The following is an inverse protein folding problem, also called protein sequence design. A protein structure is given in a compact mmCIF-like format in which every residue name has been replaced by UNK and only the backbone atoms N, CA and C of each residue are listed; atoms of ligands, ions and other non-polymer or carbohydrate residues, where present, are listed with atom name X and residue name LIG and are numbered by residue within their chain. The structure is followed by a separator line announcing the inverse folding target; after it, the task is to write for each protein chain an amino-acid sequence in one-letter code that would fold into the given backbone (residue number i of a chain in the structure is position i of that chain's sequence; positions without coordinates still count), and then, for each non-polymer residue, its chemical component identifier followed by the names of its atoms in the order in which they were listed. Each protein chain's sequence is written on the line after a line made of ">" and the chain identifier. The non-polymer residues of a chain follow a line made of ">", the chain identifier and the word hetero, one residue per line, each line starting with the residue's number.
data_IF_764429079115
#
_entry.id   IF_764429079115
#
_cell.length_a   1.000
_cell.length_b   1.000
_cell.length_c   1.000
_cell.angle_alpha   90.00
_cell.angle_beta   90.00
_cell.angle_gamma   90.00
#
_symmetry.space_group_name_H-M   'P 1'
#
loop_
_entity.id
_entity.type
_entity.pdbx_description
1 polymer ?
#
# COMPACT_ATOMS: atom_id res chain seq x y z
N UNK A 1 -7.16 22.28 -5.00
CA UNK A 1 -7.30 20.98 -5.48
C UNK A 1 -6.41 20.65 -6.78
N UNK A 2 -5.56 20.25 -7.28
CA UNK A 2 -4.91 20.06 -8.21
C UNK A 2 -6.36 19.86 -9.63
N UNK A 3 -5.96 20.41 -10.93
CA UNK A 3 -7.10 19.80 -11.69
C UNK A 3 -6.80 18.38 -12.23
N UNK A 4 -5.48 18.07 -12.40
CA UNK A 4 -5.12 16.21 -12.68
C UNK A 4 -5.77 15.66 -11.32
N UNK A 5 -5.84 15.51 -10.00
CA UNK A 5 -6.30 14.82 -9.43
C UNK A 5 -7.64 14.48 -9.27
N UNK A 6 -8.54 15.67 -10.12
CA UNK A 6 -9.73 16.13 -10.34
C UNK A 6 -10.21 14.64 -11.12
N UNK A 7 -9.22 14.80 -12.10
CA UNK A 7 -9.53 13.85 -13.69
C UNK A 7 -8.97 12.50 -13.37
N UNK A 8 -8.08 12.05 -12.00
CA UNK A 8 -8.25 10.87 -11.70
C UNK A 8 -9.14 10.35 -11.53
N UNK A 9 -9.62 10.63 -10.14
CA UNK A 9 -10.74 10.39 -9.46
C UNK A 9 -12.19 9.80 -10.19
N UNK A 10 -12.68 10.72 -11.34
CA UNK A 10 -13.54 10.49 -12.15
C UNK A 10 -13.39 9.40 -12.86
N UNK A 11 -11.77 9.29 -13.23
CA UNK A 11 -11.30 7.94 -14.35
C UNK A 11 -11.81 7.20 -13.36
N UNK A 12 -11.12 6.20 -12.20
CA UNK A 12 -11.23 5.61 -11.32
C UNK A 12 -12.64 5.14 -11.35
N UNK A 13 -13.06 6.23 -10.69
CA UNK A 13 -14.86 6.20 -10.22
C UNK A 13 -15.46 5.41 -11.06
N UNK A 14 -15.21 4.80 -12.50
CA UNK A 14 -15.80 4.51 -13.34
C UNK A 14 -15.04 2.97 -13.92
N UNK A 15 -14.18 2.66 -13.33
CA UNK A 15 -12.89 1.55 -13.38
C UNK A 15 -13.22 0.76 -12.52
N UNK A 16 -13.57 0.87 -11.25
CA UNK A 16 -13.23 0.66 -10.00
C UNK A 16 -14.81 0.31 -9.47
N UNK A 17 -15.26 -1.11 -8.53
CA UNK A 17 -16.41 -0.82 -7.80
C UNK A 17 -16.65 0.18 -6.75
N UNK A 18 -18.02 0.75 -6.37
CA UNK A 18 -18.10 1.94 -5.61
C UNK A 18 -17.27 1.84 -3.97
N UNK A 19 -17.49 0.46 -3.55
CA UNK A 19 -16.24 0.12 -2.44
C UNK A 19 -14.92 0.42 -2.48
N UNK A 20 -14.12 -0.19 -3.81
CA UNK A 20 -12.89 -0.10 -3.88
C UNK A 20 -12.33 1.59 -4.04
N UNK A 21 -13.36 2.01 -5.09
CA UNK A 21 -13.43 3.80 -4.94
C UNK A 21 -13.16 4.62 -3.83
N UNK A 22 -14.51 4.23 -3.09
CA UNK A 22 -14.60 5.29 -1.87
C UNK A 22 -13.25 4.55 -0.70
N UNK A 23 -12.83 3.22 -0.59
CA UNK A 23 -11.47 2.85 0.02
C UNK A 23 -9.81 3.82 -0.86
N UNK A 24 -9.99 3.90 -1.96
CA UNK A 24 -9.07 4.55 -2.75
C UNK A 24 -9.42 5.96 -2.32
N UNK A 25 -10.10 6.67 -1.88
CA UNK A 25 -10.21 8.06 -1.70
C UNK A 25 -10.16 7.99 -0.05
N UNK A 26 -10.03 6.89 0.50
CA UNK A 26 -9.48 7.31 2.03
C UNK A 26 -8.00 7.05 1.83
N UNK A 27 -7.68 5.86 1.13
CA UNK A 27 -6.46 6.17 1.45
C UNK A 27 -5.51 6.92 0.81
N UNK A 28 -6.20 7.81 -0.40
CA UNK A 28 -5.23 9.40 -0.72
C UNK A 28 -5.55 10.01 0.40
N UNK A 29 -6.71 10.07 0.86
CA UNK A 29 -6.58 11.60 2.11
C UNK A 29 -5.79 10.95 3.32
N UNK A 30 -5.40 9.95 3.55
CA UNK A 30 -4.85 9.46 4.93
C UNK A 30 -3.58 9.35 4.32
N UNK A 31 -2.79 9.06 2.89
CA UNK A 31 -1.24 9.37 2.82
C UNK A 31 -1.30 10.71 2.99
N UNK A 32 -1.98 12.05 2.45
CA UNK A 32 -1.47 13.09 2.34
C UNK A 32 -1.26 13.38 3.88
N UNK A 33 -2.51 13.39 4.57
CA UNK A 33 -2.12 13.01 6.40
C UNK A 33 -0.65 13.24 6.92
N UNK A 34 -0.52 12.07 6.35
CA UNK A 34 0.57 11.05 7.02
C UNK A 34 1.95 12.04 6.01
N UNK A 35 1.77 11.94 4.77
CA UNK A 35 3.07 13.26 4.38
C UNK A 35 2.71 14.72 4.65
N UNK A 36 1.97 15.49 5.26
CA UNK A 36 2.04 16.82 6.48
C UNK A 36 2.82 16.33 7.37
N UNK A 37 2.26 15.09 8.07
CA UNK A 37 3.51 14.98 9.12
C UNK A 37 4.70 15.00 9.13
N UNK A 38 4.91 13.77 8.34
CA UNK A 38 6.53 13.33 8.11
C UNK A 38 7.35 13.80 6.95
N UNK A 39 6.63 15.04 6.57
CA UNK A 39 7.26 16.25 5.62
C UNK A 39 7.95 14.89 4.50
N UNK A 40 6.76 14.74 3.58
CA UNK A 40 7.11 13.93 2.35
C UNK A 40 6.12 14.56 1.65
N UNK A 41 6.32 14.73 0.21
CA UNK A 41 5.31 15.75 -0.79
C UNK A 41 3.86 15.13 -1.16
N UNK A 42 2.88 15.95 -0.62
CA UNK A 42 1.62 15.85 -0.12
C UNK A 42 0.72 15.40 -1.66
N UNK A 43 1.23 15.80 -2.76
CA UNK A 43 0.57 15.66 -4.12
C UNK A 43 1.30 14.78 -4.12
N UNK A 44 2.41 13.96 -4.37
CA UNK A 44 3.18 12.85 -5.22
C UNK A 44 1.92 11.54 -3.98
N UNK A 45 2.49 12.13 -2.48
CA UNK A 45 1.17 11.13 -1.54
C UNK A 45 -0.25 10.82 -1.78
N UNK A 46 -1.03 11.60 -2.52
CA UNK A 46 -2.09 11.62 -2.61
C UNK A 46 -2.00 10.78 -4.27
N UNK A 47 -1.40 11.25 -5.30
CA UNK A 47 -1.06 10.48 -6.14
C UNK A 47 -1.04 8.72 -5.93
N UNK A 48 -0.19 8.62 -5.42
CA UNK A 48 0.28 7.20 -4.99
C UNK A 48 -0.85 6.18 -4.35
N UNK A 49 -1.18 7.19 -3.42
CA UNK A 49 -2.54 6.73 -2.46
C UNK A 49 -3.80 6.38 -3.57
N UNK A 50 -4.54 7.51 -4.31
CA UNK A 50 -5.06 7.69 -5.13
C UNK A 50 -5.18 6.13 -6.19
N UNK A 51 -3.79 5.69 -6.90
CA UNK A 51 -3.94 5.18 -7.64
C UNK A 51 -3.43 3.73 -7.10
N UNK A 52 -3.04 3.39 -6.15
CA UNK A 52 -2.78 2.14 -5.44
C UNK A 52 -3.17 0.68 -5.84
N UNK A 53 -4.68 1.05 -5.75
CA UNK A 53 -5.44 -0.07 -6.25
C UNK A 53 -6.07 0.32 -7.94
N UNK A 54 -5.18 1.08 -8.66
CA UNK A 54 -5.91 1.07 -9.80
C UNK A 54 -6.54 -0.28 -10.74
N UNK A 55 -5.72 -1.02 -10.71
CA UNK A 55 -5.77 -2.14 -11.28
C UNK A 55 -6.53 -3.64 -10.42
N UNK A 56 -7.26 -3.20 -9.16
CA UNK A 56 -7.67 -3.68 -8.13
C UNK A 56 -9.02 -4.63 -9.11
N UNK A 57 -10.07 -3.91 -10.05
CA UNK A 57 -11.23 -4.87 -10.59
C UNK A 57 -10.51 -5.77 -12.06
N UNK A 58 -9.42 -5.48 -12.34
CA UNK A 58 -9.12 -6.10 -13.66
C UNK A 58 -8.88 -7.31 -13.35
N UNK A 59 -9.73 -8.35 -14.49
CA UNK A 59 -9.42 -9.85 -14.42
C UNK A 59 -7.93 -9.83 -14.07
N UNK A 60 -7.69 -11.15 -13.10
CA UNK A 60 -6.36 -11.95 -12.97
C UNK A 60 -5.15 -12.09 -14.56
N UNK A 61 -5.85 -12.55 -15.23
CA UNK A 61 -5.56 -13.22 -16.68
C UNK A 61 -5.11 -11.77 -17.87
N UNK A 62 -5.67 -10.39 -17.29
CA UNK A 62 -5.73 -9.11 -17.75
C UNK A 62 -4.43 -8.60 -17.38
N UNK A 63 -4.38 -8.86 -15.70
CA UNK A 63 -3.17 -8.04 -14.65
C UNK A 63 -1.79 -8.66 -15.49
N UNK A 64 -1.95 -10.10 -15.85
CA UNK A 64 -0.65 -11.07 -16.18
C UNK A 64 -0.53 -10.48 -17.40
N UNK A 65 -1.11 -10.30 -18.36
CA UNK A 65 -1.29 -9.57 -19.76
C UNK A 65 -0.35 -8.26 -19.67
N UNK A 66 -0.76 -7.72 -18.73
CA UNK A 66 0.12 -6.35 -18.61
C UNK A 66 1.51 -6.14 -18.20
N UNK A 67 1.56 -7.12 -17.09
CA UNK A 67 3.27 -7.43 -16.29
C UNK A 67 4.04 -7.95 -17.78
N UNK A 68 3.58 -9.05 -18.22
CA UNK A 68 4.08 -9.39 -19.21
C UNK A 68 4.10 -8.73 -20.82
N UNK A 69 3.70 -7.99 -21.23
CA UNK A 69 3.53 -6.87 -22.08
C UNK A 69 4.76 -5.49 -21.59
N UNK A 70 4.65 -5.27 -20.33
CA UNK A 70 5.73 -4.72 -19.99
C UNK A 70 6.95 -5.17 -19.85
N UNK A 71 7.06 -6.19 -20.11
CA UNK A 71 8.91 -6.87 -19.88
C UNK A 71 8.77 -7.40 -18.11
N UNK A 72 7.76 -6.98 -17.32
CA UNK A 72 7.39 -7.34 -16.22
C UNK A 72 6.92 -8.78 -15.41
N UNK A 73 7.12 -9.50 -15.93
CA UNK A 73 5.95 -11.06 -15.85
C UNK A 73 5.89 -10.93 -14.18
N UNK A 74 4.81 -11.78 -13.99
CA UNK A 74 4.93 -12.16 -12.46
C UNK A 74 6.14 -12.92 -11.94
N UNK A 75 5.88 -12.70 -10.86
CA UNK A 75 6.46 -13.82 -9.82
C UNK A 75 5.98 -15.03 -9.43
N UNK A 76 6.62 -15.94 -9.29
CA UNK A 76 5.77 -17.47 -8.51
C UNK A 76 5.05 -16.85 -7.10
N UNK A 77 5.54 -15.74 -6.39
CA UNK A 77 4.16 -15.73 -5.23
C UNK A 77 3.08 -15.19 -5.78
N UNK A 78 3.12 -14.13 -7.03
CA UNK A 78 1.92 -13.82 -7.22
C UNK A 78 1.25 -14.44 -8.45
N UNK A 79 1.79 -15.65 -8.84
CA UNK A 79 1.05 -16.47 -9.48
C UNK A 79 0.32 -17.57 -7.99
N UNK A 80 1.03 -18.01 -7.24
CA UNK A 80 0.44 -18.75 -6.12
C UNK A 80 -0.41 -17.89 -5.38
N UNK A 81 -0.38 -16.84 -5.33
CA UNK A 81 -1.31 -15.93 -4.87
C UNK A 81 -1.65 -14.46 -5.73
N UNK A 82 -2.77 -14.83 -6.46
CA UNK A 82 -3.48 -13.63 -7.44
C UNK A 82 -3.74 -12.18 -6.85
N UNK A 83 -4.15 -12.20 -5.16
CA UNK A 83 -4.60 -10.98 -4.79
C UNK A 83 -3.32 -9.98 -5.07
N UNK A 84 -1.89 -10.73 -5.18
CA UNK A 84 -0.48 -9.72 -5.22
C UNK A 84 -0.53 -9.10 -6.46
N UNK A 85 -1.28 -9.87 -7.61
CA UNK A 85 -0.66 -9.03 -8.94
C UNK A 85 -0.87 -7.70 -9.26
N UNK A 86 -2.56 -7.39 -8.42
CA UNK A 86 -2.74 -6.23 -8.66
C UNK A 86 -2.01 -4.95 -8.17
N UNK A 87 -0.70 -4.91 -7.49
CA UNK A 87 0.02 -3.86 -7.21
C UNK A 87 0.90 -3.40 -8.28
N UNK A 88 1.72 -4.72 -8.86
CA UNK A 88 2.96 -4.47 -10.14
C UNK A 88 1.81 -4.19 -10.90
N UNK A 89 0.90 -4.28 -12.03
CA UNK A 89 -0.12 -4.34 -12.44
C UNK A 89 -0.20 -2.63 -12.41
N UNK A 90 -0.68 -2.63 -11.35
CA UNK A 90 -1.30 -1.48 -10.84
C UNK A 90 -0.07 -0.09 -11.60
N UNK A 91 1.25 -0.36 -10.49
CA UNK A 91 2.38 0.48 -11.09
C UNK A 91 2.50 0.67 -12.96
N UNK A 92 2.50 -0.06 -13.20
CA UNK A 92 2.11 -0.25 -15.22
C UNK A 92 0.95 0.75 -15.58
N UNK A 93 0.13 0.44 -14.95
CA UNK A 93 -0.91 1.12 -15.14
C UNK A 93 -0.42 2.63 -14.99
N UNK A 94 -0.63 2.95 -14.09
CA UNK A 94 -0.20 3.86 -13.58
C UNK A 94 0.58 4.98 -14.43
N UNK A 95 1.82 4.14 -14.99
CA UNK A 95 2.83 4.89 -16.18
C UNK A 95 2.03 4.68 -17.17
N UNK A 96 1.67 4.37 -17.94
CA UNK A 96 1.26 3.86 -19.06
C UNK A 96 -0.39 4.47 -19.52
N UNK A 97 -1.25 4.40 -18.61
CA UNK A 97 -2.42 4.92 -18.81
C UNK A 97 -2.84 6.06 -17.83
N UNK A 98 -2.13 6.78 -17.15
CA UNK A 98 -2.41 7.82 -16.15
C UNK A 98 -1.16 8.48 -16.39
N UNK A 99 -0.02 8.26 -17.01
CA UNK A 99 0.61 9.69 -17.25
C UNK A 99 1.98 9.67 -16.44
N UNK A 100 2.01 8.76 -14.95
CA UNK A 100 3.21 8.79 -13.99
C UNK A 100 4.28 8.42 -14.59
N UNK A 101 5.29 9.34 -14.22
CA UNK A 101 6.72 8.63 -14.21
C UNK A 101 7.51 9.19 -13.26
N UNK A 102 6.86 9.50 -12.15
CA UNK A 102 7.73 9.56 -11.14
C UNK A 102 7.96 7.68 -10.26
N UNK A 103 8.94 7.38 -10.91
CA UNK A 103 9.22 6.07 -10.18
C UNK A 103 9.32 5.94 -8.39
N UNK A 104 9.30 7.04 -7.91
CA UNK A 104 8.86 6.98 -5.99
C UNK A 104 7.46 6.58 -6.05
N UNK A 105 6.45 6.77 -6.92
CA UNK A 105 5.11 7.12 -6.79
C UNK A 105 5.11 5.99 -7.79
N UNK A 106 5.51 5.15 -8.52
CA UNK A 106 5.68 3.66 -9.12
C UNK A 106 5.56 2.71 -8.00
N UNK A 107 6.75 2.65 -7.61
CA UNK A 107 7.38 2.05 -6.28
C UNK A 107 6.31 2.18 -5.16
N UNK A 108 5.63 3.12 -4.84
CA UNK A 108 4.94 3.24 -3.79
C UNK A 108 3.52 2.58 -3.94
N UNK A 109 3.17 2.62 -5.34
CA UNK A 109 2.14 1.65 -5.96
C UNK A 109 2.68 0.38 -6.23
N UNK A 110 3.63 0.08 -6.38
CA UNK A 110 3.93 -1.22 -6.79
C UNK A 110 4.48 -2.40 -5.54
N UNK A 111 4.81 -1.62 -4.37
CA UNK A 111 5.15 -2.15 -2.88
C UNK A 111 3.90 -2.26 -2.21
N UNK A 112 2.84 -1.61 -2.07
CA UNK A 112 1.84 -1.35 -1.58
C UNK A 112 1.39 -2.33 -0.36
N UNK A 113 1.32 -3.80 -1.22
CA UNK A 113 0.66 -5.07 -0.80
C UNK A 113 2.24 -5.78 0.27
N UNK A 114 3.29 -5.73 -0.47
CA UNK A 114 3.72 -6.74 0.25
C UNK A 114 5.35 -5.94 1.05
N UNK A 115 5.33 -4.91 1.02
CA UNK A 115 6.47 -3.98 0.77
C UNK A 115 7.62 -4.42 -0.03
N UNK A 116 8.44 -3.97 0.74
CA UNK A 116 10.15 -4.49 0.44
C UNK A 116 11.44 -3.77 1.55
N UNK A 117 12.31 -4.40 1.10
CA UNK A 117 13.72 -3.95 1.98
C UNK A 117 13.84 -2.33 1.81
N UNK A 118 14.33 -1.60 3.17
CA UNK A 118 14.56 -0.35 2.51
C UNK A 118 14.01 0.59 1.79
N UNK A 119 12.43 0.70 1.93
CA UNK A 119 11.53 1.31 1.53
C UNK A 119 11.63 2.93 2.09
N UNK A 120 11.45 3.55 0.45
CA UNK A 120 11.52 5.05 0.84
C UNK A 120 10.18 5.75 2.12
N UNK A 121 10.06 7.06 2.00
CA UNK A 121 9.18 7.43 2.86
C UNK A 121 8.29 7.39 2.13
N UNK A 122 6.99 7.38 1.12
CA UNK A 122 6.33 7.37 0.18
C UNK A 122 5.85 6.35 0.33
N UNK A 123 6.95 5.27 0.05
CA UNK A 123 6.36 3.54 -0.29
C UNK A 123 5.70 3.30 1.39
N UNK A 124 5.93 3.44 2.39
CA UNK A 124 5.88 3.47 3.78
C UNK A 124 4.81 3.92 4.00
N UNK A 125 4.15 5.31 3.90
CA UNK A 125 3.38 5.91 3.97
C UNK A 125 1.86 5.76 3.19
N UNK A 126 1.75 5.11 1.55
CA UNK A 126 1.01 4.47 1.33
C UNK A 126 0.77 3.44 1.29
N UNK A 127 1.60 2.34 1.84
CA UNK A 127 1.77 0.68 2.81
C UNK A 127 0.85 0.99 3.98
N UNK A 128 0.99 2.18 4.98
CA UNK A 128 0.62 2.51 6.15
C UNK A 128 -0.95 2.99 5.99
N UNK A 129 -1.21 3.98 5.04
CA UNK A 129 -2.38 4.25 4.85
C UNK A 129 -3.19 3.28 4.57
N UNK A 130 -2.84 2.65 3.07
CA UNK A 130 -3.86 1.24 2.72
C UNK A 130 -4.79 0.63 3.98
N UNK A 131 -3.79 0.35 5.39
CA UNK A 131 -4.30 -0.28 6.23
C UNK A 131 -4.93 0.16 7.05
N UNK A 132 -4.64 1.97 7.40
CA UNK A 132 -5.19 2.22 8.40
C UNK A 132 -6.55 3.10 7.76
N UNK A 133 -6.81 3.61 6.78
CA UNK A 133 -7.79 4.58 6.28
C UNK A 133 -8.95 4.16 6.90
N UNK A 134 -9.78 5.57 6.90
CA UNK A 134 -11.03 5.28 7.87
C UNK A 134 -12.13 4.03 7.58
N UNK A 135 -12.39 3.59 6.26
CA UNK A 135 -12.99 2.71 6.11
C UNK A 135 -13.07 0.93 6.02
N UNK A 136 -11.57 0.95 6.98
CA UNK A 136 -10.86 -0.38 6.94
C UNK A 136 -11.67 -1.12 8.36
N UNK A 137 -12.30 -1.93 7.98
CA UNK A 137 -12.76 -2.97 9.01
C UNK A 137 -11.92 -2.88 10.76
N UNK A 138 -12.19 -2.62 11.20
CA UNK A 138 -11.61 -2.27 13.19
C UNK A 138 -10.68 -4.13 13.41
N UNK A 139 -9.74 -3.59 14.13
CA UNK A 139 -8.59 -4.94 14.05
C UNK A 139 -8.25 -4.01 15.39
N UNK A 140 -8.04 -4.99 16.62
CA UNK A 140 -7.73 -5.15 17.77
C UNK A 140 -6.45 -4.15 18.12
N UNK A 141 -5.52 -3.96 16.58
CA UNK A 141 -4.27 -3.15 16.87
C UNK A 141 -4.45 -1.75 15.92
N UNK A 142 -5.91 -2.18 15.66
CA UNK A 142 -6.01 -0.53 14.41
C UNK A 142 -5.95 0.77 15.47
N UNK A 143 -6.10 0.71 16.41
CA UNK A 143 -5.85 2.39 17.12
C UNK A 143 -4.72 2.45 17.72
N UNK A 144 -3.54 1.63 17.63
CA UNK A 144 -2.27 1.89 18.36
C UNK A 144 -1.83 1.91 17.15
N UNK A 145 -2.09 1.19 15.61
CA UNK A 145 -1.26 1.33 14.61
C UNK A 145 -1.76 2.86 13.82
N UNK A 146 -2.89 3.32 13.86
CA UNK A 146 -3.22 4.69 13.95
C UNK A 146 -2.40 5.78 14.59
N UNK A 147 -2.17 5.54 15.56
CA UNK A 147 -1.47 6.69 16.57
C UNK A 147 -0.57 6.57 16.13
N UNK A 148 -0.01 4.88 16.18
CA UNK A 148 1.66 5.23 15.39
C UNK A 148 2.28 5.38 14.57
N UNK A 149 1.05 5.50 13.05
CA UNK A 149 1.24 6.04 12.23
C UNK A 149 1.42 7.56 12.58
N UNK A 150 1.09 8.39 12.82
CA UNK A 150 1.32 9.72 12.62
C UNK A 150 2.65 10.32 13.92
N UNK A 151 2.87 9.22 14.45
CA UNK A 151 3.98 9.50 15.79
C UNK A 151 5.19 8.93 15.08
N UNK A 152 5.41 7.47 14.94
CA UNK A 152 6.68 6.39 14.71
C UNK A 152 6.21 5.55 13.61
N UNK A 153 6.22 6.03 12.55
CA UNK A 153 5.89 5.85 11.28
C UNK A 153 6.75 4.45 10.80
N UNK A 154 7.88 4.05 11.45
CA UNK A 154 8.29 2.81 11.38
C UNK A 154 7.99 1.54 12.53
N UNK A 155 7.49 2.32 13.19
CA UNK A 155 6.61 1.27 14.55
C UNK A 155 5.41 0.77 13.89
N UNK A 156 4.59 2.02 13.47
CA UNK A 156 3.75 1.44 12.51
C UNK A 156 3.50 0.28 11.44
N UNK A 157 4.39 0.48 10.60
CA UNK A 157 5.11 -0.32 9.44
C UNK A 157 5.62 -1.63 9.73
N UNK A 158 6.15 -1.76 11.00
CA UNK A 158 6.37 -2.77 11.62
C UNK A 158 5.15 -3.80 12.19
N UNK A 159 4.28 -3.31 13.23
CA UNK A 159 3.04 -3.74 13.74
C UNK A 159 2.29 -4.11 12.34
N UNK A 160 2.18 -3.26 11.32
CA UNK A 160 1.37 -3.55 10.28
C UNK A 160 1.91 -5.36 9.59
N UNK A 161 3.37 -4.88 9.36
CA UNK A 161 3.77 -6.14 8.91
C UNK A 161 3.88 -7.71 9.60
N UNK A 162 4.14 -7.04 11.22
CA UNK A 162 3.84 -7.99 11.84
C UNK A 162 2.09 -9.09 12.05
N UNK A 163 0.91 -8.12 11.95
CA UNK A 163 0.08 -8.50 12.41
C UNK A 163 -0.27 -9.21 11.01
N UNK A 164 -0.03 -8.82 9.66
CA UNK A 164 -0.36 -9.53 8.20
C UNK A 164 0.25 -10.77 8.21
N UNK A 165 1.54 -11.03 8.34
CA UNK A 165 2.14 -12.16 8.75
C UNK A 165 1.91 -12.82 8.97
N UNK A 166 1.14 -12.60 10.45
CA UNK A 166 0.85 -13.50 11.73
C UNK A 166 -0.73 -14.23 11.05
N UNK A 167 -1.03 -13.03 10.54
CA UNK A 167 -2.63 -13.35 10.23
C UNK A 167 -2.66 -14.30 9.12
N UNK A 168 -1.97 -14.29 8.14
CA UNK A 168 -1.59 -15.17 6.68
C UNK A 168 -1.22 -16.40 7.30
N UNK A 169 -0.24 -16.80 8.36
CA UNK A 169 0.22 -17.68 9.32
C UNK A 169 -1.24 -18.33 10.03
N UNK A 170 -1.83 -17.89 10.36
CA UNK A 170 -3.33 -18.57 11.33
C UNK A 170 -4.21 -19.00 10.27
N UNK A 171 -4.37 -18.53 9.07
CA UNK A 171 -5.02 -18.90 7.86
C UNK A 171 -4.39 -20.23 7.37
N UNK A 172 -3.49 -20.93 7.92
CA UNK A 172 -2.45 -22.31 7.54
C UNK A 172 -1.81 -21.45 5.74
N UNK A 173 -1.69 -20.19 5.65
CA UNK A 173 -1.10 -20.13 4.35
C UNK A 173 0.54 -19.40 4.77
N UNK A 174 1.48 -19.96 3.81
CA UNK A 174 2.75 -19.12 3.98
C UNK A 174 2.88 -17.82 3.52
N UNK A 175 3.30 -16.96 4.62
CA UNK A 175 3.43 -15.57 3.90
C UNK A 175 4.20 -15.67 2.56
N UNK A 176 4.07 -14.69 1.69
CA UNK A 176 5.16 -14.31 0.53
C UNK A 176 6.40 -13.71 0.75
N UNK A 177 7.02 -14.60 -0.13
CA UNK A 177 8.64 -14.25 0.19
C UNK A 177 9.28 -12.97 0.69
N UNK A 178 8.68 -12.42 -0.48
CA UNK A 178 8.72 -11.01 -1.02
C UNK A 178 8.30 -10.25 0.79
N UNK A 179 7.00 -10.24 1.41
CA UNK A 179 6.53 -9.78 2.75
C UNK A 179 7.22 -10.28 3.39
N UNK A 180 8.04 -11.48 3.48
CA UNK A 180 8.75 -11.76 4.54
C UNK A 180 9.96 -11.15 4.48
N UNK A 181 10.74 -11.01 3.28
CA UNK A 181 12.18 -10.33 3.38
C UNK A 181 11.86 -8.79 3.46
N UNK A 182 11.18 -8.11 3.40
CA UNK A 182 10.33 -6.73 4.12
C UNK A 182 10.08 -6.90 5.51
N UNK A 183 9.62 -7.60 6.34
CA UNK A 183 9.42 -8.00 7.72
C UNK A 183 10.77 -8.03 8.78
N UNK A 184 11.50 -8.96 8.20
CA UNK A 184 13.06 -9.50 8.34
C UNK A 184 13.71 -7.91 8.63
N UNK A 185 13.62 -7.58 7.71
CA UNK A 185 14.69 -6.37 7.55
C UNK A 185 14.36 -5.06 8.18
N UNK A 186 13.00 -4.47 8.43
CA UNK A 186 12.43 -3.81 9.47
C UNK A 186 12.86 -4.25 11.05
N UNK A 187 12.14 -5.73 11.16
CA UNK A 187 12.37 -6.47 12.78
C UNK A 187 13.87 -6.15 13.21
N UNK A 188 14.82 -6.55 12.27
CA UNK A 188 16.35 -6.20 12.45
C UNK A 188 16.68 -4.83 12.81
N UNK A 189 15.84 -3.71 11.96
CA UNK A 189 16.45 -2.26 12.17
C UNK A 189 15.49 -1.08 13.74
N UNK A 190 14.42 -1.77 13.95
CA UNK A 190 13.45 -1.41 14.78
C UNK A 190 13.34 -1.56 15.99
N UNK A 191 13.91 -0.74 16.65
CA UNK A 191 13.23 -1.07 17.96
C UNK A 191 12.08 -1.43 18.58
N UNK A 192 11.48 -2.28 18.68
CA UNK A 192 9.89 -2.21 19.13
C UNK A 192 9.67 -1.78 20.58
N UNK A 193 8.62 -0.80 20.64
CA UNK A 193 8.31 0.48 21.35
C UNK A 193 7.17 -0.27 21.94
N UNK A 194 7.24 -0.85 23.15
CA UNK A 194 6.05 -0.99 24.22
C UNK A 194 5.13 -0.37 24.50
N UNK A 195 5.29 1.04 24.84
CA UNK A 195 4.78 1.63 25.75
C UNK A 195 4.09 2.37 24.41
N UNK A 196 4.27 2.43 23.20
CA UNK A 196 3.57 3.15 21.97
C UNK A 196 2.56 1.66 21.86
N UNK A 197 2.73 0.70 21.79
CA UNK A 197 1.35 -0.47 21.95
C UNK A 197 0.60 -0.62 22.83
N UNK A 198 0.77 0.19 24.02
CA UNK A 198 -0.22 0.55 24.82
C UNK A 198 -0.28 1.65 25.18
N UNK A 199 -0.14 2.69 24.68
CA UNK A 199 -0.50 4.26 24.91
C UNK A 199 -1.57 4.53 25.68
N UNK A 200 -2.16 3.68 25.56
CA UNK A 200 -3.61 4.01 26.16
C UNK A 200 -4.26 3.12 27.36
N UNK A 201 -2.82 2.60 28.17
CA UNK A 201 -3.11 2.13 29.71
C UNK A 201 -2.65 3.10 30.36
#
# INVERSE_FOLDING_TARGET
>A
MSKEIIKLRKDLEKELDPQRFEHSLGVEYTSACMAIVHGCDIYDARLAGLLHDCAKCIPDNEKIRIMEKAGCPPLQEELDNHSLLHAKAGAILARDEYDIEDENILNAIRFHTVGRPNMSLLEKIVYIADFIEPNRKELQIMEGVRHAAFTDIDQALLWIMESVKNYVEMKGYAPAPSSLAAYEYYKNQIKIDEDLRNWRK
#
